data_IF_441677399498
#
_entry.id   IF_441677399498
#
_cell.length_a   1.000
_cell.length_b   1.000
_cell.length_c   1.000
_cell.angle_alpha   90.00
_cell.angle_beta   90.00
_cell.angle_gamma   90.00
#
_symmetry.space_group_name_H-M   'P 1'
#
loop_
_entity.id
_entity.type
_entity.pdbx_description
1 polymer ?
#
# COMPACT_ATOMS: atom_id res chain seq x y z
N UNK A 1 16.14 28.29 -3.21
CA UNK A 1 16.49 27.16 -3.63
C UNK A 1 16.38 25.83 -3.15
N UNK A 2 16.02 24.95 -4.18
CA UNK A 2 16.12 23.12 -3.56
C UNK A 2 17.24 22.93 -3.17
N UNK A 3 17.01 22.74 -1.72
CA UNK A 3 18.56 21.63 -1.05
C UNK A 3 18.57 20.36 -1.55
N UNK A 4 18.81 19.98 -2.64
CA UNK A 4 19.06 18.89 -2.87
C UNK A 4 20.14 18.29 -2.00
N UNK A 5 21.27 18.36 -1.46
CA UNK A 5 21.67 17.58 -0.34
C UNK A 5 20.51 16.88 0.27
N UNK A 6 19.81 18.16 1.17
CA UNK A 6 19.27 17.53 2.10
C UNK A 6 18.32 16.49 1.64
N UNK A 7 17.59 17.21 0.69
CA UNK A 7 16.36 15.67 -0.15
C UNK A 7 16.99 14.81 0.33
N UNK A 8 18.29 14.02 -0.68
CA UNK A 8 19.03 12.79 -1.07
C UNK A 8 19.29 12.47 0.40
N UNK A 9 19.78 13.39 1.90
CA UNK A 9 19.98 12.63 2.93
C UNK A 9 18.67 12.10 3.83
N UNK A 10 17.21 13.37 3.16
CA UNK A 10 15.85 12.66 3.94
C UNK A 10 15.62 11.71 2.94
N UNK A 11 15.96 11.02 2.23
CA UNK A 11 15.18 10.48 1.22
C UNK A 11 15.81 8.83 1.27
N UNK A 12 17.34 8.67 1.71
CA UNK A 12 17.60 7.44 1.98
C UNK A 12 17.24 6.58 3.09
N UNK A 13 16.53 7.16 3.67
CA UNK A 13 15.43 5.87 4.67
C UNK A 13 14.63 4.94 4.20
N UNK A 14 14.03 6.02 3.16
CA UNK A 14 13.12 4.90 2.53
C UNK A 14 13.90 4.30 0.85
N UNK A 15 14.97 4.76 0.70
CA UNK A 15 15.63 4.16 0.05
C UNK A 15 16.16 2.32 0.36
N UNK A 16 16.56 2.81 1.62
CA UNK A 16 17.28 1.72 2.50
C UNK A 16 15.71 0.67 3.12
N UNK A 17 14.71 1.09 2.81
CA UNK A 17 13.78 0.38 3.18
C UNK A 17 13.15 -0.43 2.03
N UNK A 18 13.23 -0.02 0.74
CA UNK A 18 13.01 -0.05 -0.78
C UNK A 18 14.20 -1.31 -0.96
N UNK A 19 15.30 -1.52 -0.58
CA UNK A 19 16.18 -1.69 -1.49
C UNK A 19 16.11 -2.94 -0.48
N UNK A 20 16.03 -2.80 1.27
CA UNK A 20 16.24 -4.10 1.92
C UNK A 20 14.55 -4.90 1.78
N UNK A 21 13.60 -4.96 1.38
CA UNK A 21 12.84 -5.08 1.08
C UNK A 21 12.68 -6.04 0.07
N UNK A 22 12.72 -5.09 -1.06
CA UNK A 22 12.77 -5.53 -2.49
C UNK A 22 13.67 -6.12 -3.29
N UNK A 23 15.18 -5.82 -2.79
CA UNK A 23 16.00 -6.19 -3.35
C UNK A 23 16.85 -7.35 -2.85
N UNK A 24 16.60 -7.31 -1.36
CA UNK A 24 17.35 -8.37 -0.60
C UNK A 24 16.90 -8.89 -0.02
N UNK A 25 15.56 -9.06 0.12
CA UNK A 25 14.04 -9.75 0.98
C UNK A 25 14.64 -9.87 2.03
N UNK A 26 14.88 -8.89 2.66
CA UNK A 26 14.87 -9.08 3.99
C UNK A 26 13.62 -8.89 5.15
N UNK A 27 13.36 -9.67 6.05
CA UNK A 27 12.40 -8.99 6.93
C UNK A 27 11.82 -7.97 7.35
N UNK A 28 10.48 -7.45 7.06
CA UNK A 28 10.17 -5.90 7.69
C UNK A 28 10.88 -5.61 8.82
N UNK A 29 10.72 -6.37 9.57
CA UNK A 29 11.77 -6.12 11.00
C UNK A 29 12.85 -5.49 11.02
N UNK A 30 13.77 -6.20 9.93
CA UNK A 30 15.25 -5.52 9.77
C UNK A 30 15.30 -4.19 8.93
N UNK A 31 14.42 -4.41 7.76
CA UNK A 31 14.33 -2.68 6.80
C UNK A 31 13.97 -2.17 7.77
N UNK A 32 13.16 -2.17 8.40
CA UNK A 32 12.89 -1.32 9.39
C UNK A 32 13.60 -0.54 10.53
N UNK A 33 14.30 -1.31 10.81
CA UNK A 33 15.88 -1.26 11.71
C UNK A 33 16.79 -0.34 11.42
N UNK A 34 17.16 -0.69 9.90
CA UNK A 34 18.05 -0.17 9.11
C UNK A 34 17.87 1.01 8.59
N UNK A 35 16.46 1.60 8.42
CA UNK A 35 15.98 3.07 7.83
C UNK A 35 15.64 3.45 8.80
N UNK A 36 15.47 3.27 10.07
CA UNK A 36 15.69 3.72 11.30
C UNK A 36 16.66 4.81 11.76
N UNK A 37 18.09 3.70 11.48
CA UNK A 37 19.02 3.79 11.80
C UNK A 37 19.52 4.71 11.16
N UNK A 38 18.96 4.72 9.72
CA UNK A 38 19.77 5.71 8.19
C UNK A 38 18.94 6.96 8.60
N UNK A 39 17.56 7.25 9.04
CA UNK A 39 17.11 8.05 9.43
C UNK A 39 17.93 8.96 10.60
N UNK A 40 18.34 8.39 11.73
CA UNK A 40 18.80 8.81 12.68
C UNK A 40 20.39 9.18 12.29
N UNK A 41 21.12 8.46 11.80
CA UNK A 41 22.65 9.03 11.24
C UNK A 41 22.25 10.07 10.41
N UNK A 42 21.43 10.02 9.38
CA UNK A 42 21.06 11.31 8.02
C UNK A 42 21.15 12.81 9.25
N UNK A 43 19.95 12.46 10.01
CA UNK A 43 19.91 13.55 11.15
C UNK A 43 20.80 13.69 11.95
N UNK A 44 22.00 13.54 12.40
CA UNK A 44 23.42 14.17 12.77
C UNK A 44 24.09 14.91 11.25
N UNK A 45 24.05 14.49 10.16
CA UNK A 45 24.57 15.41 8.92
C UNK A 45 23.17 16.44 8.91
N UNK A 46 21.94 16.22 8.58
CA UNK A 46 21.10 17.34 7.79
C UNK A 46 20.17 16.58 8.51
N UNK A 47 19.11 18.22 9.14
CA UNK A 47 19.43 19.27 9.13
C UNK A 47 19.96 19.57 10.32
N UNK A 48 20.52 20.55 10.60
CA UNK A 48 21.31 21.01 12.35
C UNK A 48 20.12 20.45 13.67
N UNK A 49 20.17 19.46 13.93
CA UNK A 49 19.71 18.73 14.56
C UNK A 49 19.76 18.86 16.19
N UNK A 50 18.71 20.05 17.03
CA UNK A 50 19.26 19.92 18.39
C UNK A 50 18.69 18.84 19.18
N UNK A 51 19.99 17.83 19.78
CA UNK A 51 19.47 17.10 20.61
C UNK A 51 18.52 16.29 21.30
N UNK A 52 17.82 17.59 21.48
CA UNK A 52 16.67 17.75 22.64
C UNK A 52 15.08 17.41 21.59
N UNK A 53 15.36 17.40 20.09
CA UNK A 53 14.11 17.01 19.26
C UNK A 53 14.38 15.47 19.39
N UNK A 54 14.92 14.63 18.90
CA UNK A 54 15.13 13.70 19.06
C UNK A 54 14.35 12.48 20.09
N UNK A 55 13.81 13.26 20.94
CA UNK A 55 13.23 11.78 21.66
C UNK A 55 11.57 12.56 21.60
N UNK A 56 11.16 13.71 21.53
CA UNK A 56 9.74 13.91 20.33
C UNK A 56 9.88 13.32 19.00
N UNK A 57 10.44 13.74 18.14
CA UNK A 57 10.28 12.97 16.78
C UNK A 57 10.16 11.45 17.23
N UNK A 58 11.25 10.83 17.90
CA UNK A 58 10.90 8.86 18.17
C UNK A 58 9.23 8.93 18.75
N UNK A 59 8.91 9.83 19.64
CA UNK A 59 7.50 9.68 20.55
C UNK A 59 6.56 10.25 19.50
N UNK A 60 6.89 10.69 18.25
CA UNK A 60 5.85 11.43 17.44
C UNK A 60 5.29 10.84 16.13
N UNK A 61 6.80 9.33 16.12
CA UNK A 61 6.74 8.51 15.13
C UNK A 61 5.93 7.14 15.99
N UNK A 62 6.33 6.99 17.09
CA UNK A 62 5.63 5.87 17.37
C UNK A 62 4.07 6.05 17.46
N UNK A 63 3.56 7.32 17.57
CA UNK A 63 2.31 8.04 18.02
C UNK A 63 1.54 7.48 16.37
N UNK A 64 2.13 7.84 15.28
CA UNK A 64 1.71 7.88 13.98
C UNK A 64 2.01 6.02 13.61
N UNK A 65 2.67 5.13 14.42
CA UNK A 65 2.58 3.94 13.91
C UNK A 65 1.83 3.33 14.81
N UNK A 66 1.15 3.71 16.50
CA UNK A 66 0.29 3.19 16.71
C UNK A 66 -1.12 3.34 16.06
N UNK A 67 -1.28 4.37 15.04
CA UNK A 67 -2.34 4.50 14.24
C UNK A 67 -2.67 3.59 13.27
N UNK A 68 -1.59 3.91 12.59
CA UNK A 68 -1.30 2.72 11.52
C UNK A 68 -1.66 1.05 12.23
N UNK A 69 -0.92 0.81 13.12
CA UNK A 69 -1.47 -0.66 13.48
C UNK A 69 -2.57 -1.00 13.86
N UNK A 70 -3.68 0.18 14.56
CA UNK A 70 -4.73 0.14 15.09
C UNK A 70 -5.29 -0.06 13.83
N UNK A 71 -5.50 0.82 12.72
CA UNK A 71 -6.09 0.47 11.72
C UNK A 71 -5.65 -0.81 10.83
N UNK A 72 -4.45 -1.37 10.96
CA UNK A 72 -4.45 -3.05 10.21
C UNK A 72 -4.96 -3.86 11.00
N UNK A 73 -4.84 -3.54 12.51
CA UNK A 73 -5.58 -4.63 13.04
C UNK A 73 -6.98 -4.92 13.12
N UNK A 74 -7.68 -3.80 13.00
CA UNK A 74 -9.70 -3.60 12.88
C UNK A 74 -9.44 -4.61 11.03
N UNK A 75 -8.58 -3.95 10.00
CA UNK A 75 -8.74 -4.94 8.99
C UNK A 75 -8.02 -6.38 8.90
N UNK A 76 -6.93 -6.39 9.08
CA UNK A 76 -7.05 -7.51 9.36
C UNK A 76 -7.70 -8.73 10.02
N UNK A 77 -7.97 -7.95 11.01
CA UNK A 77 -9.03 -9.31 11.67
C UNK A 77 -10.39 -9.38 11.48
N UNK A 78 -10.66 -8.31 10.86
CA UNK A 78 -12.17 -8.59 9.87
C UNK A 78 -11.86 -9.52 8.56
N UNK A 79 -10.53 -9.51 7.96
CA UNK A 79 -10.66 -10.19 6.74
C UNK A 79 -10.25 -12.11 7.45
N UNK A 80 -9.64 -12.11 8.67
CA UNK A 80 -9.33 -13.48 9.13
C UNK A 80 -10.44 -13.84 9.63
N UNK A 81 -11.17 -13.07 9.95
CA UNK A 81 -12.84 -13.52 10.49
C UNK A 81 -13.92 -14.24 9.11
N UNK A 82 -13.94 -12.97 7.83
CA UNK A 82 -14.15 -13.21 7.10
C UNK A 82 -13.62 -14.22 6.49
N UNK A 83 -12.45 -14.57 5.93
CA UNK A 83 -11.63 -16.06 5.26
C UNK A 83 -12.09 -17.19 5.51
N UNK A 84 -12.29 -17.29 7.39
CA UNK A 84 -12.20 -18.59 8.21
C UNK A 84 -13.69 -18.45 8.30
N UNK A 85 -15.00 -17.98 8.23
CA UNK A 85 -15.83 -17.92 7.62
C UNK A 85 -16.11 -18.20 6.67
N UNK A 86 -15.40 -18.40 5.50
CA UNK A 86 -15.61 -18.97 4.06
C UNK A 86 -15.89 -17.94 3.21
N UNK A 87 -16.58 -16.42 3.85
CA UNK A 87 -16.99 -15.55 2.73
C UNK A 87 -16.32 -15.10 2.00
N UNK A 88 -14.94 -14.66 1.93
CA UNK A 88 -14.07 -14.54 1.12
C UNK A 88 -14.22 -15.48 -0.24
N UNK A 89 -14.28 -17.47 0.32
CA UNK A 89 -14.33 -18.00 -0.84
C UNK A 89 -15.70 -17.61 -1.38
N UNK A 90 -17.11 -17.37 -1.06
CA UNK A 90 -18.34 -17.50 -1.64
C UNK A 90 -18.25 -16.53 -2.15
N UNK A 91 -17.40 -15.35 -2.22
CA UNK A 91 -17.36 -13.78 -2.90
C UNK A 91 -16.52 -14.35 -4.17
N UNK A 92 -15.87 -14.87 -3.85
CA UNK A 92 -14.46 -15.13 -4.99
C UNK A 92 -15.19 -15.54 -5.82
N UNK A 93 -16.23 -17.17 -5.68
CA UNK A 93 -16.50 -18.16 -6.38
C UNK A 93 -17.89 -17.44 -6.97
N UNK A 94 -18.61 -16.22 -6.81
CA UNK A 94 -20.20 -15.56 -6.84
C UNK A 94 -19.32 -14.42 -8.14
N UNK A 95 -18.36 -13.73 -7.76
CA UNK A 95 -17.70 -12.88 -8.85
C UNK A 95 -17.26 -13.63 -10.02
N UNK A 96 -16.46 -15.10 -9.56
CA UNK A 96 -15.66 -15.76 -10.86
C UNK A 96 -16.50 -16.28 -11.81
N UNK A 97 -18.16 -16.40 -11.33
CA UNK A 97 -19.39 -16.60 -11.96
C UNK A 97 -19.98 -15.47 -13.32
N UNK A 98 -19.20 -14.51 -12.73
CA UNK A 98 -20.45 -12.86 -13.05
C UNK A 98 -20.59 -12.80 -14.53
N UNK A 99 -18.85 -13.05 -15.44
CA UNK A 99 -18.44 -12.54 -16.87
C UNK A 99 -18.47 -13.98 -17.05
N UNK A 100 -18.70 -14.49 -18.26
CA UNK A 100 -17.86 -15.91 -18.89
C UNK A 100 -17.49 -15.55 -19.81
N UNK A 101 -16.65 -14.43 -20.36
CA UNK A 101 -15.40 -14.26 -20.93
C UNK A 101 -14.45 -13.84 -20.17
N UNK A 102 -13.25 -14.38 -20.06
CA UNK A 102 -12.42 -14.62 -18.72
C UNK A 102 -11.79 -13.01 -18.77
N UNK A 103 -11.20 -12.78 -20.35
CA UNK A 103 -10.75 -11.25 -20.71
C UNK A 103 -11.07 -10.43 -20.00
N UNK A 104 -12.65 -10.07 -20.08
CA UNK A 104 -13.43 -9.14 -19.42
C UNK A 104 -13.70 -8.99 -17.84
N UNK A 105 -13.75 -10.66 -17.65
CA UNK A 105 -13.52 -11.01 -15.93
C UNK A 105 -12.41 -10.44 -15.37
N UNK A 106 -11.29 -10.61 -16.44
CA UNK A 106 -10.35 -10.06 -15.84
C UNK A 106 -9.76 -8.53 -15.44
N UNK A 107 -10.18 -8.11 -16.12
CA UNK A 107 -10.30 -6.85 -16.54
C UNK A 107 -11.16 -5.85 -15.33
N UNK A 108 -12.58 -6.62 -15.58
CA UNK A 108 -13.49 -6.01 -14.12
C UNK A 108 -12.99 -6.42 -13.10
N UNK A 109 -11.97 -7.43 -12.39
CA UNK A 109 -11.25 -7.74 -11.03
C UNK A 109 -10.24 -6.82 -11.33
N UNK A 110 -9.57 -6.66 -11.96
CA UNK A 110 -8.26 -5.65 -11.64
C UNK A 110 -8.59 -4.19 -11.87
N UNK A 111 -10.38 -3.75 -12.08
CA UNK A 111 -10.16 -2.21 -12.57
C UNK A 111 -11.46 -2.16 -11.26
N UNK A 112 -12.26 -3.17 -11.15
CA UNK A 112 -13.25 -2.84 -10.37
C UNK A 112 -13.35 -3.89 -8.74
N UNK A 113 -13.23 -5.05 -9.19
CA UNK A 113 -13.38 -5.69 -7.74
C UNK A 113 -12.03 -5.29 -6.71
N UNK A 114 -10.83 -5.35 -6.81
CA UNK A 114 -9.67 -5.45 -6.88
C UNK A 114 -9.48 -3.77 -5.77
N UNK A 115 -9.43 -2.42 -6.79
CA UNK A 115 -9.55 -1.11 -6.28
C UNK A 115 -10.70 -0.93 -5.42
N UNK A 116 -12.20 -1.66 -5.06
CA UNK A 116 -13.06 -1.21 -4.44
C UNK A 116 -12.41 -2.33 -2.85
N UNK A 117 -11.88 -3.58 -2.86
CA UNK A 117 -11.26 -4.05 -1.53
C UNK A 117 -10.72 -3.37 -1.20
N UNK A 118 -9.30 -2.93 -2.14
CA UNK A 118 -8.34 -1.97 -1.47
C UNK A 118 -8.44 -0.86 -0.95
N UNK A 119 -9.76 -0.42 -1.44
CA UNK A 119 -10.24 1.14 -0.67
C UNK A 119 -11.01 0.93 0.44
N UNK A 120 -11.70 -0.12 0.63
CA UNK A 120 -12.50 -0.49 1.90
C UNK A 120 -11.54 -1.21 2.70
N UNK A 121 -10.66 -2.13 2.76
CA UNK A 121 -9.75 -2.76 3.74
C UNK A 121 -8.29 -2.27 3.43
N UNK A 122 -7.77 -1.92 2.64
CA UNK A 122 -6.46 -1.62 2.51
C UNK A 122 -5.16 -2.65 2.86
N UNK A 123 -4.30 -1.80 2.52
CA UNK A 123 -2.76 -2.80 2.83
C UNK A 123 -2.93 -4.67 1.76
N UNK A 124 -3.14 -4.04 0.93
CA UNK A 124 -2.92 -5.50 -0.10
C UNK A 124 -4.02 -6.65 0.35
N UNK A 125 -5.24 -6.41 1.12
CA UNK A 125 -5.99 -7.51 1.40
C UNK A 125 -7.15 -7.64 -0.28
N UNK A 126 -6.86 -6.54 -1.19
CA UNK A 126 -7.33 -6.83 -2.32
C UNK A 126 -6.90 -7.87 -3.25
N UNK A 127 -5.28 -8.04 -3.14
CA UNK A 127 -4.64 -9.16 -3.68
C UNK A 127 -5.02 -10.32 -3.45
N UNK A 128 -5.47 -10.32 -2.44
CA UNK A 128 -5.52 -12.06 -1.47
C UNK A 128 -6.75 -12.52 -1.64
N UNK A 129 -8.29 -11.12 -2.50
CA UNK A 129 -9.48 -11.57 -2.41
C UNK A 129 -9.54 -12.03 -4.12
N UNK A 130 -8.51 -11.32 -5.27
CA UNK A 130 -8.76 -11.36 -6.73
C UNK A 130 -8.03 -12.38 -7.03
N UNK A 131 -6.83 -12.79 -6.11
CA UNK A 131 -6.34 -14.15 -7.22
C UNK A 131 -7.35 -15.45 -7.06
N UNK A 132 -7.74 -15.65 -5.42
CA UNK A 132 -8.28 -16.62 -5.81
C UNK A 132 -9.77 -16.72 -6.81
N UNK A 133 -10.27 -15.14 -6.94
CA UNK A 133 -11.15 -15.49 -8.62
C UNK A 133 -10.92 -15.60 -9.60
N UNK A 134 -9.64 -15.08 -10.09
CA UNK A 134 -8.43 -15.47 -11.33
C UNK A 134 -8.09 -16.86 -11.44
N UNK A 135 -8.29 -17.63 -10.09
CA UNK A 135 -7.81 -18.98 -9.93
C UNK A 135 -8.47 -19.77 -10.40
N UNK A 136 -9.81 -19.55 -9.83
CA UNK A 136 -11.22 -20.29 -9.66
C UNK A 136 -11.83 -20.44 -11.68
N UNK A 137 -11.11 -18.87 -11.96
CA UNK A 137 -11.68 -18.58 -13.19
C UNK A 137 -10.84 -19.61 -14.68
N UNK A 138 -9.38 -20.04 -13.61
CA UNK A 138 -9.04 -20.61 -14.66
C UNK A 138 -7.47 -20.27 -15.13
N UNK A 139 -7.27 -19.18 -14.53
CA UNK A 139 -6.09 -18.57 -15.03
C UNK A 139 -4.98 -19.16 -14.21
N UNK A 140 -3.78 -19.31 -14.82
CA UNK A 140 -2.53 -19.84 -14.12
C UNK A 140 -1.97 -19.24 -12.55
N UNK A 141 -1.71 -19.65 -11.99
CA UNK A 141 -1.35 -19.23 -10.74
C UNK A 141 0.04 -17.64 -11.00
N UNK A 142 0.98 -17.72 -11.25
CA UNK A 142 1.90 -17.01 -12.08
C UNK A 142 1.06 -15.23 -12.62
N UNK A 143 -0.45 -16.02 -13.94
CA UNK A 143 -1.18 -14.64 -14.32
C UNK A 143 -2.14 -14.32 -13.16
N UNK A 144 -2.90 -15.36 -12.37
CA UNK A 144 -3.28 -14.33 -11.84
C UNK A 144 -3.01 -13.95 -10.30
N UNK A 145 -1.37 -14.00 -10.16
CA UNK A 145 -0.64 -13.13 -8.82
C UNK A 145 -0.55 -12.02 -9.70
N UNK A 146 0.15 -11.80 -11.30
CA UNK A 146 0.49 -10.85 -11.78
C UNK A 146 -0.57 -9.77 -11.32
N UNK A 147 -2.08 -10.49 -12.44
CA UNK A 147 -3.13 -9.64 -12.35
C UNK A 147 -3.67 -9.08 -11.26
N UNK A 148 -3.92 -10.20 -10.00
CA UNK A 148 -4.10 -9.58 -8.90
C UNK A 148 -3.21 -8.07 -8.30
N UNK A 149 -1.86 -8.43 -8.61
CA UNK A 149 -1.03 -7.17 -8.07
C UNK A 149 -1.13 -5.92 -9.22
N UNK A 150 -1.87 -5.89 -10.01
CA UNK A 150 -2.24 -4.70 -11.00
C UNK A 150 -3.70 -4.03 -10.47
N UNK A 151 -4.46 -5.54 -9.54
CA UNK A 151 -5.44 -4.84 -8.60
C UNK A 151 -5.28 -3.24 -8.13
N UNK A 152 -4.40 -3.50 -7.30
CA UNK A 152 -3.40 -2.18 -6.41
C UNK A 152 -3.62 -0.60 -6.93
N UNK A 153 -4.12 -0.55 -7.71
CA UNK A 153 -4.06 0.44 -8.70
C UNK A 153 -5.13 1.78 -7.80
N UNK A 154 -5.85 1.42 -6.61
CA UNK A 154 -6.27 2.48 -5.58
C UNK A 154 -5.46 2.44 -4.51
N UNK A 155 -4.89 1.79 -4.08
CA UNK A 155 -3.58 2.41 -2.81
C UNK A 155 -3.48 3.23 -2.17
N UNK A 156 -3.59 4.45 -3.29
CA UNK A 156 -3.80 5.79 -2.13
C UNK A 156 -5.27 6.12 -1.80
N UNK A 157 -6.59 5.62 -1.90
CA UNK A 157 -7.59 5.88 -1.28
C UNK A 157 -7.69 3.99 -0.31
N UNK A 158 -6.90 3.47 -0.21
CA UNK A 158 -6.78 2.41 0.59
C UNK A 158 -7.29 2.85 2.23
N UNK A 159 -7.63 1.33 2.56
CA UNK A 159 -8.33 1.85 4.23
C UNK A 159 -9.08 2.99 4.11
N UNK A 160 -10.05 3.43 3.46
CA UNK A 160 -10.67 4.69 3.04
C UNK A 160 -9.77 6.04 3.59
N UNK A 161 -8.72 5.92 2.54
CA UNK A 161 -7.83 7.32 2.60
C UNK A 161 -7.01 7.41 3.60
N UNK A 162 -6.95 6.61 4.58
CA UNK A 162 -5.96 6.52 5.97
C UNK A 162 -4.35 6.84 5.64
N UNK A 163 -3.62 6.39 4.51
CA UNK A 163 -2.20 6.12 4.52
C UNK A 163 -2.23 7.80 3.72
N UNK A 164 -3.31 8.16 3.31
CA UNK A 164 -3.38 9.35 2.39
C UNK A 164 -3.46 10.84 3.91
N UNK A 165 -4.34 10.20 4.13
CA UNK A 165 -4.19 11.95 5.56
C UNK A 165 -3.27 11.38 6.27
N UNK A 166 -2.60 10.18 6.86
CA UNK A 166 -1.11 10.32 7.33
C UNK A 166 -0.34 11.21 6.74
N UNK A 167 0.08 10.79 5.27
CA UNK A 167 0.98 11.24 4.45
C UNK A 167 0.55 12.84 4.39
N UNK A 168 -0.68 13.18 4.44
CA UNK A 168 -0.77 15.01 4.28
C UNK A 168 -0.55 15.62 5.79
N UNK A 169 -0.71 14.61 6.61
CA UNK A 169 -0.23 15.23 7.82
C UNK A 169 1.50 15.86 7.98
N UNK A 170 1.78 14.69 7.85
CA UNK A 170 3.30 14.22 7.96
C UNK A 170 4.09 15.12 6.55
N UNK A 171 3.13 15.69 5.58
CA UNK A 171 3.89 16.73 4.82
C UNK A 171 3.67 18.14 4.76
N UNK A 172 3.24 18.11 5.74
CA UNK A 172 2.01 19.56 6.14
C UNK A 172 0.83 20.03 4.65
N UNK A 173 0.89 19.10 4.24
CA UNK A 173 -0.05 19.55 3.15
C UNK A 173 -2.07 18.85 3.28
N UNK A 174 -2.53 20.04 2.95
CA UNK A 174 -4.33 19.44 2.39
C UNK A 174 -4.29 18.47 2.11
N UNK A 175 -5.30 17.61 2.60
CA UNK A 175 -5.66 16.15 2.49
C UNK A 175 -6.34 15.96 1.28
N UNK A 176 -6.95 17.21 1.13
CA UNK A 176 -7.74 17.45 -0.78
C UNK A 176 -6.38 17.23 -1.99
N UNK A 177 -5.92 18.28 -1.43
CA UNK A 177 -4.07 18.46 -2.51
C UNK A 177 -3.53 17.31 -2.67
N UNK A 178 -2.91 16.53 -1.81
CA UNK A 178 -2.22 15.27 -1.77
C UNK A 178 -3.35 14.28 -2.38
N UNK A 179 -4.56 14.11 -2.01
CA UNK A 179 -5.53 12.93 -2.39
C UNK A 179 -5.80 13.48 -4.03
N UNK A 180 -5.64 14.70 -4.73
CA UNK A 180 -6.23 14.86 -6.03
C UNK A 180 -4.91 15.00 -6.97
N UNK A 181 -3.44 15.01 -6.07
CA UNK A 181 -2.31 14.40 -6.88
C UNK A 181 -2.06 13.29 -7.03
N UNK A 182 -2.50 12.44 -5.99
CA UNK A 182 -2.10 10.91 -6.19
C UNK A 182 -3.44 10.83 -7.29
N UNK A 183 -4.50 11.28 -6.87
CA UNK A 183 -5.25 11.04 -7.97
C UNK A 183 -5.03 10.81 -9.59
N UNK A 184 -4.25 12.11 -10.12
CA UNK A 184 -3.87 12.11 -11.33
C UNK A 184 -2.51 11.27 -11.96
N UNK A 185 -2.24 11.06 -10.60
CA UNK A 185 -0.58 9.88 -10.47
C UNK A 185 -1.26 8.33 -11.16
N UNK A 186 -2.08 8.14 -10.59
CA UNK A 186 -3.04 7.10 -10.34
C UNK A 186 -3.86 6.84 -11.51
N UNK A 187 -4.33 7.87 -11.87
CA UNK A 187 -5.45 7.87 -13.27
C UNK A 187 -5.14 6.77 -14.50
N UNK A 188 -3.99 7.04 -15.03
CA UNK A 188 -3.52 6.40 -16.16
C UNK A 188 -3.30 5.31 -15.83
N UNK A 189 -3.35 4.32 -14.39
CA UNK A 189 -2.82 2.86 -14.41
C UNK A 189 -4.16 2.42 -14.28
N UNK A 190 -5.43 2.71 -14.02
CA UNK A 190 -6.54 2.47 -14.70
C UNK A 190 -7.01 1.82 -16.21
N UNK A 191 -6.80 2.30 -17.15
CA UNK A 191 -7.23 2.13 -18.66
C UNK A 191 -5.74 1.22 -18.81
N UNK A 192 -4.43 1.33 -18.55
CA UNK A 192 -3.27 1.05 -18.62
C UNK A 192 -3.50 -1.31 -18.39
N UNK A 193 -3.96 -0.97 -17.02
CA UNK A 193 -4.00 -2.37 -16.44
C UNK A 193 -4.92 -2.74 -17.18
N UNK A 194 -6.06 -2.60 -17.14
CA UNK A 194 -7.69 -2.39 -17.52
C UNK A 194 -7.44 -3.21 -19.27
N UNK A 195 -6.41 -2.56 -19.85
CA UNK A 195 -6.32 -2.95 -21.28
C UNK A 195 -5.35 -4.12 -21.01
N UNK A 196 -4.16 -4.09 -20.16
CA UNK A 196 -3.01 -5.19 -20.57
C UNK A 196 -3.66 -6.31 -20.06
N UNK A 197 -4.83 -6.16 -18.88
CA UNK A 197 -5.45 -7.94 -17.77
C UNK A 197 -6.34 -8.79 -19.11
#
# INVERSE_FOLDING_TARGET
MVDSMGILISALPFAVAAVGLAGLGWPASRAGAAALATAVLGAVVWPELEATAVPGALLGGLGTSAQVLYVLFGGLLLYNLLSTGGAVEAVSRFLGRLEPDRVALAAGVVVGVAPFFESVTGFGVAVVISAPILLAAGFTPLRAAVLATWGQCAVPWGALGVGTVIGAHLAGMDFGRLSDASAFLSLPLFPVYGVAA
#
